data_IF_921925897229
#
_entry.id   IF_921925897229
#
_cell.length_a   1.000
_cell.length_b   1.000
_cell.length_c   1.000
_cell.angle_alpha   90.00
_cell.angle_beta   90.00
_cell.angle_gamma   90.00
#
_symmetry.space_group_name_H-M   'P 1'
#
loop_
_entity.id
_entity.type
_entity.pdbx_description
1 polymer ?
#
# COMPACT_ATOMS: atom_id res chain seq x y z
N UNK A 1 13.11 16.51 -5.61
CA UNK A 1 12.33 16.97 -5.46
C UNK A 1 11.32 17.03 -4.92
N UNK A 2 10.49 18.26 -3.90
CA UNK A 2 9.40 17.56 -3.27
C UNK A 2 8.12 18.83 -3.98
N UNK A 3 6.75 18.24 -3.86
CA UNK A 3 5.98 19.00 -4.30
C UNK A 3 5.55 20.34 -3.93
N UNK A 4 6.10 20.66 -2.82
CA UNK A 4 5.95 22.28 -2.30
C UNK A 4 7.21 22.76 -3.06
N UNK A 5 8.50 22.59 -2.61
CA UNK A 5 9.27 23.55 -3.43
C UNK A 5 9.35 23.26 -5.00
N UNK A 6 8.63 22.39 -5.98
CA UNK A 6 8.36 22.41 -7.23
C UNK A 6 7.08 23.48 -7.57
N UNK A 7 6.30 23.77 -6.28
CA UNK A 7 4.92 24.80 -6.40
C UNK A 7 5.59 26.24 -6.00
N UNK A 8 6.34 26.31 -5.32
CA UNK A 8 7.30 27.25 -5.35
C UNK A 8 8.14 27.58 -6.26
N UNK A 9 8.72 27.26 -7.04
CA UNK A 9 9.84 27.63 -7.95
C UNK A 9 8.66 27.59 -9.40
N UNK A 10 7.68 27.26 -9.77
CA UNK A 10 6.34 26.85 -10.93
C UNK A 10 5.94 28.74 -10.67
N UNK A 11 5.37 28.62 -9.48
CA UNK A 11 4.75 30.08 -9.47
C UNK A 11 5.76 31.16 -9.48
N UNK A 12 6.91 31.30 -9.03
CA UNK A 12 7.56 32.25 -9.31
C UNK A 12 8.44 32.16 -10.73
N UNK A 13 8.35 30.82 -11.58
CA UNK A 13 8.48 30.71 -12.75
C UNK A 13 7.03 31.63 -14.01
N UNK A 14 6.17 30.80 -13.54
CA UNK A 14 4.60 31.41 -14.41
C UNK A 14 4.89 32.81 -14.72
N UNK A 15 5.48 33.57 -13.95
CA UNK A 15 5.45 34.90 -13.76
C UNK A 15 5.95 35.51 -15.45
N UNK A 16 6.91 34.88 -15.89
CA UNK A 16 7.64 34.95 -17.02
C UNK A 16 7.20 34.16 -18.04
N UNK A 17 6.24 33.23 -17.71
CA UNK A 17 5.68 32.80 -18.93
C UNK A 17 3.76 33.04 -18.88
N UNK A 18 3.69 33.93 -18.78
CA UNK A 18 2.05 34.44 -18.70
C UNK A 18 1.29 34.05 -19.46
N UNK A 19 2.06 34.22 -20.82
CA UNK A 19 1.35 33.43 -22.40
C UNK A 19 1.16 31.96 -22.08
N UNK A 20 1.83 31.70 -21.75
CA UNK A 20 1.56 29.87 -21.73
C UNK A 20 0.66 29.44 -20.10
N UNK A 21 0.72 30.15 -19.53
CA UNK A 21 -0.39 29.75 -18.28
C UNK A 21 -1.70 30.98 -18.11
N UNK A 22 -2.04 31.48 -18.89
CA UNK A 22 -2.96 33.04 -19.20
C UNK A 22 -4.08 32.13 -18.05
N UNK A 23 -4.34 30.91 -18.06
CA UNK A 23 -5.85 30.62 -17.34
C UNK A 23 -4.94 30.08 -16.37
N UNK A 24 -6.35 29.21 -15.02
CA UNK A 24 -5.94 28.66 -14.08
C UNK A 24 -5.85 27.31 -14.54
N UNK A 25 -6.63 26.87 -15.47
CA UNK A 25 -6.91 25.45 -15.90
C UNK A 25 -5.04 25.19 -16.54
N UNK A 26 -4.76 25.75 -17.51
CA UNK A 26 -3.40 25.79 -18.00
C UNK A 26 -1.99 25.90 -17.41
N UNK A 27 -2.78 26.67 -15.44
CA UNK A 27 -1.25 26.78 -14.65
C UNK A 27 -1.51 25.39 -14.01
N UNK A 28 -2.50 24.33 -13.94
CA UNK A 28 -2.62 23.30 -13.13
C UNK A 28 -2.50 22.26 -13.88
N UNK A 29 -2.77 21.94 -14.92
CA UNK A 29 -2.35 21.34 -16.04
C UNK A 29 -1.05 21.32 -16.74
N UNK A 30 0.01 22.26 -16.66
CA UNK A 30 1.02 22.39 -16.73
C UNK A 30 1.56 21.87 -15.98
N UNK A 31 1.49 22.02 -14.42
CA UNK A 31 1.91 21.65 -13.37
C UNK A 31 1.49 20.37 -12.97
N UNK A 32 0.67 19.54 -13.34
CA UNK A 32 0.54 18.35 -13.44
C UNK A 32 1.61 17.48 -14.43
N UNK A 33 1.57 18.08 -15.81
CA UNK A 33 3.14 17.22 -16.38
C UNK A 33 3.72 17.42 -15.94
N UNK A 34 4.41 18.52 -15.58
CA UNK A 34 5.85 18.92 -14.62
C UNK A 34 5.99 17.82 -13.41
N UNK A 35 4.97 17.28 -12.54
CA UNK A 35 5.39 16.24 -11.71
C UNK A 35 5.92 14.75 -12.22
N UNK A 36 6.51 14.02 -11.01
CA UNK A 36 7.78 13.31 -11.10
C UNK A 36 6.28 11.98 -11.68
N UNK A 37 6.78 11.26 -12.32
CA UNK A 37 6.20 9.83 -13.07
C UNK A 37 5.40 9.34 -12.15
N UNK A 38 6.06 8.94 -10.86
CA UNK A 38 5.18 8.00 -9.90
C UNK A 38 4.65 8.55 -9.34
N UNK A 39 4.59 10.25 -9.23
CA UNK A 39 2.97 11.03 -8.65
C UNK A 39 2.25 10.87 -9.93
N UNK A 40 2.58 11.45 -11.34
CA UNK A 40 1.84 11.65 -12.01
C UNK A 40 0.61 10.58 -12.09
N UNK A 41 0.87 9.64 -11.99
CA UNK A 41 0.33 8.37 -12.10
C UNK A 41 -0.94 7.90 -11.09
N UNK A 42 -0.32 8.53 -9.95
CA UNK A 42 -1.86 8.85 -9.35
C UNK A 42 -3.17 9.99 -9.37
N UNK A 43 -2.01 11.41 -9.64
CA UNK A 43 -2.46 12.67 -9.86
C UNK A 43 -3.07 12.90 -10.99
N UNK A 44 -3.23 11.88 -12.56
CA UNK A 44 -3.38 12.55 -13.57
C UNK A 44 -5.33 11.74 -13.62
N UNK A 45 -5.72 10.10 -13.07
CA UNK A 45 -6.65 10.09 -13.17
C UNK A 45 -7.83 10.89 -12.02
N UNK A 46 -7.33 12.04 -11.03
CA UNK A 46 -8.40 12.73 -10.51
C UNK A 46 -8.46 14.17 -10.90
N UNK A 47 -9.53 14.33 -11.46
CA UNK A 47 -10.28 15.41 -11.34
C UNK A 47 -10.04 16.78 -10.54
N UNK A 48 -9.98 18.07 -10.88
CA UNK A 48 -9.34 19.35 -10.22
C UNK A 48 -10.10 20.39 -11.12
N UNK A 49 -10.63 20.84 -10.10
CA UNK A 49 -11.12 22.44 -10.77
C UNK A 49 -10.18 23.59 -10.74
N UNK A 50 -9.49 23.85 -9.44
CA UNK A 50 -8.25 24.75 -9.32
C UNK A 50 -7.09 24.48 -9.05
N UNK A 51 -5.84 25.23 -8.86
CA UNK A 51 -4.35 24.97 -8.78
C UNK A 51 -4.18 24.54 -7.64
N UNK A 52 -4.69 25.00 -6.72
CA UNK A 52 -4.75 24.91 -5.16
C UNK A 52 -5.35 23.36 -4.91
N UNK A 53 -6.77 22.44 -5.00
CA UNK A 53 -6.54 21.46 -5.33
C UNK A 53 -5.53 20.19 -5.75
N UNK A 54 -5.44 20.55 -6.66
CA UNK A 54 -3.77 20.03 -7.62
C UNK A 54 -2.65 19.86 -6.87
N UNK A 55 -2.70 20.47 -5.87
CA UNK A 55 -0.70 20.76 -4.94
C UNK A 55 -1.87 19.79 -3.89
N UNK A 56 -2.50 19.83 -3.02
CA UNK A 56 -2.80 19.40 -1.51
C UNK A 56 -3.04 18.04 -2.30
N UNK A 57 -3.57 17.33 -3.21
CA UNK A 57 -3.83 16.14 -3.00
C UNK A 57 -2.36 15.58 -3.91
N UNK A 58 -1.63 16.53 -4.51
CA UNK A 58 0.01 15.90 -4.37
C UNK A 58 0.76 15.33 -3.36
N UNK A 59 0.97 16.67 -2.72
CA UNK A 59 1.21 16.50 -1.39
C UNK A 59 0.88 15.41 -0.69
N UNK A 60 -0.70 15.24 -0.31
CA UNK A 60 -1.09 13.99 0.40
C UNK A 60 -0.81 12.65 -0.24
N UNK A 61 -0.43 12.50 -1.52
CA UNK A 61 -0.05 11.56 -2.40
C UNK A 61 1.48 11.36 -2.11
N UNK A 62 2.29 11.90 -2.04
CA UNK A 62 3.80 12.30 -2.07
C UNK A 62 3.99 11.83 -0.12
N UNK A 63 3.50 12.21 0.52
CA UNK A 63 3.20 11.90 1.81
C UNK A 63 2.67 9.95 2.31
N UNK A 64 1.69 9.91 1.76
CA UNK A 64 1.35 8.31 1.43
C UNK A 64 2.70 7.82 1.07
N UNK A 65 3.49 7.65 -0.67
CA UNK A 65 4.33 7.01 -1.30
C UNK A 65 5.68 7.10 -0.28
N UNK A 66 5.82 8.57 0.83
CA UNK A 66 7.22 8.14 1.55
C UNK A 66 6.62 7.32 2.88
N UNK A 67 5.34 7.17 3.56
CA UNK A 67 5.43 6.09 4.56
C UNK A 67 4.83 4.51 4.09
N UNK A 68 4.66 4.73 2.77
CA UNK A 68 4.76 3.05 2.45
C UNK A 68 6.14 2.73 2.02
N UNK A 69 7.20 3.30 1.32
CA UNK A 69 8.24 2.93 1.63
C UNK A 69 9.35 3.13 3.12
N UNK A 70 8.68 3.76 3.87
CA UNK A 70 9.38 3.04 5.40
C UNK A 70 9.15 2.15 5.67
N UNK A 71 7.54 1.47 5.57
CA UNK A 71 6.71 0.31 5.93
C UNK A 71 7.27 -0.79 5.17
N UNK A 72 7.92 -0.71 3.84
CA UNK A 72 8.35 -1.52 3.25
C UNK A 72 10.10 -2.03 3.29
N UNK A 73 10.58 -1.27 3.84
CA UNK A 73 12.00 -1.17 4.71
C UNK A 73 12.01 -1.96 5.91
N UNK A 74 10.63 -2.38 6.43
CA UNK A 74 10.68 -3.04 7.54
C UNK A 74 10.27 -4.50 7.50
N UNK A 75 10.09 -5.09 6.57
CA UNK A 75 9.46 -6.24 5.74
C UNK A 75 9.95 -7.62 4.97
N UNK A 76 11.13 -6.94 4.98
CA UNK A 76 12.46 -8.28 4.27
C UNK A 76 12.91 -8.53 5.16
N UNK A 77 13.15 -9.60 6.29
CA UNK A 77 13.73 -10.33 6.88
C UNK A 77 12.70 -11.38 7.58
N UNK A 78 12.13 -12.51 6.60
CA UNK A 78 11.66 -13.61 7.56
C UNK A 78 11.76 -14.51 6.18
N UNK A 79 12.84 -14.68 5.52
CA UNK A 79 12.55 -15.53 4.46
C UNK A 79 13.46 -16.82 5.78
N UNK A 80 12.15 -17.48 6.36
CA UNK A 80 12.36 -19.32 6.72
C UNK A 80 11.24 -19.95 6.14
N UNK A 81 11.95 -20.57 5.32
CA UNK A 81 11.44 -21.92 4.44
C UNK A 81 11.02 -22.99 5.77
N UNK A 82 9.80 -22.99 6.04
CA UNK A 82 9.50 -24.11 6.63
C UNK A 82 7.48 -24.90 6.67
N UNK A 83 7.48 -25.52 6.08
CA UNK A 83 6.14 -25.93 5.97
C UNK A 83 5.58 -26.47 7.08
N UNK A 84 4.20 -26.12 7.32
CA UNK A 84 3.10 -25.70 8.21
C UNK A 84 3.24 -28.16 8.63
N UNK A 85 4.06 -27.96 9.66
CA UNK A 85 3.99 -29.34 10.44
C UNK A 85 2.81 -29.62 11.45
N UNK A 86 1.65 -30.21 10.97
CA UNK A 86 0.41 -30.50 11.86
C UNK A 86 1.01 -31.30 12.82
N UNK A 87 1.12 -30.99 13.97
CA UNK A 87 1.43 -31.88 15.49
C UNK A 87 0.27 -31.72 15.99
N UNK A 88 -0.35 -33.05 15.80
CA UNK A 88 -1.57 -33.62 16.25
C UNK A 88 -1.57 -33.72 17.83
N UNK A 89 -1.76 -33.18 18.82
CA UNK A 89 -1.42 -33.30 20.39
C UNK A 89 -2.33 -34.49 21.09
N UNK A 90 -1.79 -35.23 21.03
CA UNK A 90 -1.89 -36.85 21.65
C UNK A 90 -2.41 -36.89 23.30
N UNK A 91 -4.01 -36.53 23.58
CA UNK A 91 -4.16 -36.85 24.90
C UNK A 91 -4.64 -38.49 25.10
N UNK A 92 -3.70 -38.29 26.10
CA UNK A 92 -3.68 -39.92 27.09
C UNK A 92 -4.26 -39.89 28.04
N UNK A 93 -5.67 -40.02 28.10
CA UNK A 93 -6.68 -40.90 29.05
C UNK A 93 -6.75 -42.49 29.83
N UNK A 94 -5.45 -42.67 30.38
CA UNK A 94 -5.61 -43.84 31.17
C UNK A 94 -6.34 -43.49 32.15
N UNK A 95 -7.62 -44.33 31.96
CA UNK A 95 -8.56 -44.79 33.38
C UNK A 95 -8.91 -46.03 32.76
N UNK A 96 -8.21 -47.13 34.17
CA UNK A 96 -8.76 -48.23 33.96
C UNK A 96 -10.06 -48.95 34.46
N UNK A 97 -10.58 -49.86 33.42
CA UNK A 97 -11.89 -50.35 33.95
C UNK A 97 -12.07 -51.69 33.15
N UNK A 98 -11.71 -52.77 33.87
CA UNK A 98 -12.12 -53.95 33.98
C UNK A 98 -13.51 -54.51 33.11
N UNK A 99 -13.63 -55.35 32.44
CA UNK A 99 -14.65 -55.58 31.94
C UNK A 99 -14.76 -56.65 31.03
N UNK A 100 -14.71 -57.95 31.33
CA UNK A 100 -14.14 -59.27 30.25
C UNK A 100 -15.71 -59.44 30.40
N UNK A 101 -15.58 -59.94 29.14
CA UNK A 101 -16.86 -60.92 28.34
C UNK A 101 -16.52 -61.37 27.24
N UNK A 102 -16.68 -62.77 26.98
CA UNK A 102 -16.23 -63.87 26.86
C UNK A 102 -16.62 -63.99 25.09
N UNK A 103 -15.73 -64.46 23.83
CA UNK A 103 -16.35 -65.86 22.95
C UNK A 103 -17.58 -65.32 22.04
N UNK A 104 -17.43 -64.92 20.66
CA UNK A 104 -17.76 -65.14 19.80
C UNK A 104 -17.58 -66.46 19.10
N UNK A 105 -17.97 -67.56 18.56
CA UNK A 105 -17.67 -68.75 17.81
C UNK A 105 -19.06 -68.35 16.77
N UNK A 106 -19.04 -68.36 15.73
CA UNK A 106 -19.11 -68.94 14.21
C UNK A 106 -20.08 -69.41 13.78
N UNK A 107 -21.02 -69.46 13.41
CA UNK A 107 -21.77 -69.93 12.62
C UNK A 107 -21.22 -70.87 11.57
N UNK A 108 -21.30 -72.38 11.03
CA UNK A 108 -21.47 -73.29 10.24
C UNK A 108 -22.80 -74.22 10.53
#
# INVERSE_FOLDING_TARGET
MNVSKYEKEFVRLSKYAQKLVTTESDMYRRFEWGLNEDLYVYVVGLNFEDFSSLVERAQKIEEGMKRQSDKNLGQRVATSSKAPSVTKKVRDLRESGNISFTSGQRSK
#
